data_IF_107508974254
#
_entry.id   IF_107508974254
#
_cell.length_a   1.000
_cell.length_b   1.000
_cell.length_c   1.000
_cell.angle_alpha   90.00
_cell.angle_beta   90.00
_cell.angle_gamma   90.00
#
_symmetry.space_group_name_H-M   'P 1'
#
loop_
_entity.id
_entity.type
_entity.pdbx_description
1 polymer ?
#
# COMPACT_ATOMS: atom_id res chain seq x y z
N UNK A 1 -17.69 -35.21 -12.48
CA UNK A 1 -16.76 -34.45 -12.30
C UNK A 1 -16.25 -34.48 -10.85
N UNK A 2 -15.21 -34.87 -10.51
CA UNK A 2 -14.80 -34.87 -9.14
C UNK A 2 -14.32 -33.78 -8.28
N UNK A 3 -15.00 -33.96 -7.13
CA UNK A 3 -15.28 -32.40 -6.45
C UNK A 3 -13.73 -32.11 -5.90
N UNK A 4 -12.61 -33.41 -5.72
CA UNK A 4 -11.39 -33.52 -5.45
C UNK A 4 -10.76 -32.28 -6.44
N UNK A 5 -11.07 -32.67 -7.84
CA UNK A 5 -10.20 -31.83 -8.56
C UNK A 5 -10.56 -30.40 -8.73
N UNK A 6 -11.76 -30.14 -8.58
CA UNK A 6 -12.29 -28.45 -8.54
C UNK A 6 -11.94 -27.95 -7.28
N UNK A 7 -11.67 -28.49 -6.08
CA UNK A 7 -10.78 -28.05 -4.79
C UNK A 7 -9.59 -27.63 -5.20
N UNK A 8 -8.83 -28.65 -5.97
CA UNK A 8 -7.21 -28.96 -6.32
C UNK A 8 -7.23 -27.52 -7.25
N UNK A 9 -8.23 -27.16 -8.53
CA UNK A 9 -7.93 -26.25 -9.89
C UNK A 9 -8.23 -24.75 -8.83
N UNK A 10 -9.38 -24.56 -7.84
CA UNK A 10 -9.52 -23.39 -6.79
C UNK A 10 -8.86 -23.16 -5.97
N UNK A 11 -7.70 -23.99 -5.54
CA UNK A 11 -6.54 -23.64 -4.62
C UNK A 11 -5.27 -22.67 -5.73
N UNK A 12 -5.34 -23.55 -6.79
CA UNK A 12 -3.95 -23.76 -7.76
C UNK A 12 -4.45 -21.68 -8.12
N UNK A 13 -5.58 -21.74 -8.51
CA UNK A 13 -6.07 -20.31 -8.92
C UNK A 13 -5.77 -18.91 -7.98
N UNK A 14 -6.01 -19.31 -7.03
CA UNK A 14 -5.95 -18.65 -5.15
C UNK A 14 -4.40 -18.49 -5.73
N UNK A 15 -3.89 -19.50 -5.19
CA UNK A 15 -2.05 -19.26 -5.03
C UNK A 15 -1.40 -18.32 -6.25
N UNK A 16 -1.62 -18.36 -7.29
CA UNK A 16 -1.38 -17.67 -8.54
C UNK A 16 -1.37 -16.47 -8.20
N UNK A 17 -2.73 -15.97 -8.02
CA UNK A 17 -3.67 -14.89 -8.02
C UNK A 17 -3.02 -14.00 -6.51
N UNK A 18 -2.72 -14.71 -5.74
CA UNK A 18 -2.00 -14.36 -4.62
C UNK A 18 -0.31 -13.83 -4.86
N UNK A 19 0.49 -15.22 -5.92
CA UNK A 19 1.65 -14.37 -6.14
C UNK A 19 1.62 -13.48 -7.16
N UNK A 20 0.37 -12.93 -8.09
CA UNK A 20 0.60 -11.72 -8.65
C UNK A 20 0.48 -10.77 -7.88
N UNK A 21 -0.59 -10.65 -7.27
CA UNK A 21 -0.94 -9.67 -6.30
C UNK A 21 0.36 -9.04 -5.57
N UNK A 22 1.16 -9.99 -4.49
CA UNK A 22 2.41 -9.91 -4.19
C UNK A 22 3.88 -9.40 -5.06
N UNK A 23 3.38 -10.00 -5.78
CA UNK A 23 4.57 -8.92 -7.42
C UNK A 23 3.92 -7.69 -7.48
N UNK A 24 3.25 -7.02 -7.98
CA UNK A 24 2.37 -5.97 -8.12
C UNK A 24 2.96 -4.94 -6.52
N UNK A 25 2.54 -5.51 -5.65
CA UNK A 25 2.84 -4.51 -4.58
C UNK A 25 4.34 -4.47 -4.14
N UNK A 26 5.12 -5.57 -4.82
CA UNK A 26 6.47 -5.00 -4.37
C UNK A 26 7.09 -4.80 -5.77
N UNK A 27 6.69 -3.97 -6.82
CA UNK A 27 6.73 -3.28 -7.62
C UNK A 27 6.26 -2.08 -7.51
N UNK A 28 5.38 -1.87 -6.84
CA UNK A 28 5.24 -0.34 -6.48
C UNK A 28 5.86 -0.06 -5.00
N UNK A 29 6.59 -0.81 -4.12
CA UNK A 29 6.78 -0.39 -3.29
C UNK A 29 8.43 -0.19 -3.38
N UNK A 30 9.47 -0.88 -4.14
CA UNK A 30 10.64 -0.91 -4.74
C UNK A 30 11.27 1.05 -5.10
N UNK A 31 10.36 1.48 -5.86
CA UNK A 31 10.58 3.15 -6.05
C UNK A 31 10.21 4.26 -4.82
N UNK A 32 9.80 3.37 -3.78
CA UNK A 32 9.35 4.42 -3.25
C UNK A 32 10.43 3.95 -1.47
N UNK A 33 11.56 2.82 -1.75
CA UNK A 33 12.58 2.32 -0.63
C UNK A 33 11.69 1.64 0.19
N UNK A 34 10.35 1.48 0.25
CA UNK A 34 9.28 0.88 1.52
C UNK A 34 9.35 -0.43 0.97
N UNK A 35 9.88 -0.98 2.90
CA UNK A 35 10.40 -2.60 2.98
C UNK A 35 9.43 -2.92 3.01
N UNK A 36 9.40 -4.61 2.93
CA UNK A 36 9.10 -5.39 3.20
C UNK A 36 8.15 -5.55 4.28
N UNK A 37 8.85 -5.19 5.40
CA UNK A 37 8.68 -5.35 6.29
C UNK A 37 7.75 -4.22 7.01
N UNK A 38 8.23 -3.22 6.52
CA UNK A 38 7.26 -2.15 6.74
C UNK A 38 5.50 -2.02 6.27
N UNK A 39 5.86 -2.88 5.41
CA UNK A 39 4.78 -3.02 4.73
C UNK A 39 3.90 -3.93 5.24
N UNK A 40 4.41 -4.87 6.11
CA UNK A 40 3.63 -5.99 7.40
C UNK A 40 3.50 -5.49 8.93
N UNK A 41 4.66 -4.29 9.19
CA UNK A 41 3.83 -3.81 10.26
C UNK A 41 2.82 -2.74 9.87
N UNK A 42 2.91 -2.01 8.80
CA UNK A 42 1.42 -1.07 8.43
C UNK A 42 0.24 -2.03 8.40
N UNK A 43 0.32 -3.17 8.04
CA UNK A 43 -0.54 -4.08 7.58
C UNK A 43 -1.22 -4.48 9.82
N UNK A 44 -0.27 -5.04 9.95
CA UNK A 44 -0.28 -5.63 11.27
C UNK A 44 -1.77 -4.38 11.94
N UNK A 45 -1.37 -2.96 11.65
CA UNK A 45 -1.61 -1.31 12.54
C UNK A 45 -2.71 -1.45 11.93
N UNK A 46 -3.25 -1.55 10.70
CA UNK A 46 -4.18 -1.30 10.23
C UNK A 46 -5.57 -2.58 10.93
N UNK A 47 -5.20 -3.72 11.02
CA UNK A 47 -5.72 -4.49 11.01
C UNK A 47 -6.08 -5.15 12.11
N UNK A 48 -4.59 -5.07 13.09
CA UNK A 48 -5.10 -4.92 14.47
C UNK A 48 -4.10 -7.05 14.41
N UNK A 49 -3.35 -6.92 13.50
CA UNK A 49 -2.78 -8.64 13.28
C UNK A 49 -1.59 -8.49 13.44
N UNK A 50 -0.75 -10.05 13.17
CA UNK A 50 0.34 -10.83 13.39
C UNK A 50 0.96 -11.32 12.35
N UNK A 51 0.63 -10.80 10.92
CA UNK A 51 1.64 -11.04 9.62
C UNK A 51 2.57 -11.14 10.04
N UNK A 52 3.60 -12.38 9.43
CA UNK A 52 5.20 -12.62 9.88
C UNK A 52 5.47 -12.31 8.13
N UNK A 53 4.44 -12.59 6.90
CA UNK A 53 4.70 -12.99 5.81
C UNK A 53 3.65 -12.25 5.04
N UNK A 54 3.83 -11.79 3.36
CA UNK A 54 1.82 -11.49 2.83
C UNK A 54 1.79 -12.81 2.79
N UNK A 55 2.36 -13.76 2.45
CA UNK A 55 1.31 -14.88 2.57
C UNK A 55 0.70 -15.85 3.98
N UNK A 56 0.44 -14.71 5.19
CA UNK A 56 -0.53 -14.97 6.09
C UNK A 56 -1.20 -13.83 5.64
N UNK A 57 -1.24 -12.87 4.95
CA UNK A 57 -2.39 -11.74 4.55
C UNK A 57 -3.31 -12.27 3.76
N UNK A 58 -4.67 -11.83 3.85
CA UNK A 58 -5.74 -11.93 3.13
C UNK A 58 -5.52 -11.67 1.73
N UNK A 59 -6.02 -11.92 0.75
CA UNK A 59 -6.26 -11.10 -0.76
C UNK A 59 -6.73 -9.83 -0.47
N UNK A 60 -7.78 -10.05 0.40
CA UNK A 60 -8.62 -8.62 0.41
C UNK A 60 -7.46 -7.35 1.33
N UNK A 61 -6.80 -8.09 2.19
CA UNK A 61 -6.13 -6.71 2.94
C UNK A 61 -4.55 -6.76 1.94
N UNK A 62 -4.67 -7.80 1.12
CA UNK A 62 -3.00 -7.63 0.00
C UNK A 62 -3.47 -5.87 -0.75
N UNK A 63 -4.78 -5.87 -1.43
CA UNK A 63 -5.61 -5.69 -2.61
C UNK A 63 -5.45 -3.82 -1.61
N UNK A 64 -5.87 -3.92 -0.31
CA UNK A 64 -6.12 -2.34 0.60
C UNK A 64 -4.12 -2.40 0.38
N UNK A 65 -3.38 -3.07 0.79
CA UNK A 65 -2.25 -2.47 0.67
C UNK A 65 -1.79 -2.08 -0.85
N UNK A 66 -2.07 -2.57 -2.01
CA UNK A 66 -1.68 -2.02 -2.96
C UNK A 66 -2.06 -0.77 -2.92
N UNK A 67 -3.22 -0.54 -2.90
CA UNK A 67 -4.19 0.85 -2.86
C UNK A 67 -3.28 1.91 -2.00
N UNK A 68 -3.31 1.25 -0.82
CA UNK A 68 -2.17 2.80 0.14
C UNK A 68 -0.65 3.15 -1.22
N UNK A 69 -0.07 1.63 -1.25
CA UNK A 69 0.60 1.89 -2.15
C UNK A 69 0.88 2.93 -3.48
N UNK A 70 -0.17 2.63 -4.20
CA UNK A 70 -0.78 3.08 -5.29
C UNK A 70 -0.76 4.66 -5.28
N UNK A 71 -1.41 5.28 -4.16
CA UNK A 71 -1.75 6.33 -3.62
C UNK A 71 -0.32 6.87 -3.72
N UNK A 72 -0.06 6.32 -2.57
CA UNK A 72 1.70 7.58 -2.27
C UNK A 72 2.84 7.50 -3.59
N UNK A 73 2.69 6.19 -4.55
CA UNK A 73 3.73 6.54 -5.56
C UNK A 73 2.98 7.62 -6.26
N UNK A 74 1.31 7.46 -6.89
CA UNK A 74 0.95 9.03 -7.38
C UNK A 74 0.84 10.17 -6.82
N UNK A 75 1.22 10.13 -5.27
CA UNK A 75 1.50 11.10 -4.92
C UNK A 75 3.07 11.68 -4.77
N UNK A 76 4.04 11.19 -4.91
CA UNK A 76 5.06 10.61 -5.80
C UNK A 76 5.42 11.47 -6.62
N UNK A 77 4.93 10.58 -8.45
CA UNK A 77 4.98 11.38 -9.31
C UNK A 77 4.45 12.10 -9.38
N UNK A 78 3.31 13.12 -9.61
CA UNK A 78 2.44 14.19 -9.48
C UNK A 78 3.25 15.34 -9.29
N UNK A 79 3.80 14.35 -7.68
CA UNK A 79 4.73 15.91 -7.43
C UNK A 79 6.13 16.22 -7.63
N UNK A 80 6.95 17.87 -7.98
CA UNK A 80 7.69 18.18 -8.33
C UNK A 80 8.38 18.57 -7.08
N UNK A 81 7.81 18.56 -6.11
CA UNK A 81 8.54 18.32 -4.48
C UNK A 81 9.31 17.29 -3.56
N UNK A 82 10.36 17.61 -3.42
CA UNK A 82 11.42 16.83 -2.20
C UNK A 82 10.26 15.31 -1.58
N UNK A 83 10.75 14.51 -0.93
CA UNK A 83 10.03 13.41 0.07
C UNK A 83 9.91 14.43 1.19
N UNK A 84 10.75 15.10 1.88
CA UNK A 84 10.66 15.99 3.28
C UNK A 84 9.50 16.82 2.96
N UNK A 85 9.44 17.74 2.21
CA UNK A 85 8.22 18.25 1.84
C UNK A 85 6.91 17.55 2.15
N UNK A 86 6.96 16.77 1.08
CA UNK A 86 5.79 15.71 1.16
C UNK A 86 5.67 15.26 2.52
N UNK A 87 6.21 14.68 3.39
CA UNK A 87 6.27 14.47 4.86
C UNK A 87 5.41 15.63 5.22
N UNK A 88 6.16 16.69 5.79
CA UNK A 88 5.93 17.63 6.32
C UNK A 88 5.03 18.11 5.82
N UNK A 89 4.25 18.49 4.94
CA UNK A 89 2.41 18.59 4.52
C UNK A 89 1.97 17.17 5.05
N UNK A 90 2.04 15.91 4.69
CA UNK A 90 1.09 15.10 5.84
C UNK A 90 1.45 15.10 7.25
N UNK A 91 2.44 15.65 7.57
CA UNK A 91 2.82 15.36 9.11
C UNK A 91 1.17 17.46 9.32
N UNK A 92 1.48 18.42 8.84
CA UNK A 92 0.58 19.57 9.27
C UNK A 92 -0.75 18.67 9.11
N UNK A 93 -1.30 18.04 8.25
CA UNK A 93 -2.66 17.79 7.67
C UNK A 93 -3.05 16.74 8.61
N UNK A 94 -2.44 15.57 8.86
CA UNK A 94 -2.56 14.60 9.80
C UNK A 94 -2.59 14.89 11.29
N UNK A 95 -1.44 15.77 11.91
CA UNK A 95 -1.39 16.42 13.26
C UNK A 95 -0.59 15.43 13.86
N UNK A 96 0.13 14.25 13.25
CA UNK A 96 1.46 13.66 13.47
C UNK A 96 2.40 13.58 13.09
N UNK A 97 3.61 13.07 13.75
CA UNK A 97 4.85 13.25 13.02
C UNK A 97 5.52 12.38 12.08
N UNK A 98 5.06 12.70 11.16
CA UNK A 98 5.41 11.86 9.45
C UNK A 98 6.63 11.92 9.08
N UNK A 99 7.48 10.80 9.33
CA UNK A 99 8.81 11.11 8.52
C UNK A 99 9.80 10.20 7.56
N UNK A 100 8.57 9.24 7.19
CA UNK A 100 8.73 8.44 5.77
C UNK A 100 7.50 8.14 5.15
N UNK A 101 7.62 7.64 3.57
CA UNK A 101 6.48 6.73 3.11
C UNK A 101 6.14 5.82 4.08
N UNK A 102 6.68 5.03 5.09
CA UNK A 102 6.66 3.95 5.44
C UNK A 102 5.11 4.00 6.61
N UNK A 103 5.01 5.44 7.17
CA UNK A 103 4.03 5.90 8.10
C UNK A 103 2.96 6.79 6.89
N UNK A 104 2.60 6.66 5.81
CA UNK A 104 1.90 7.21 4.80
C UNK A 104 1.11 5.88 4.68
N UNK A 105 1.58 4.55 4.93
CA UNK A 105 0.60 3.28 4.78
C UNK A 105 -0.65 3.37 5.45
N UNK A 106 -0.16 3.71 6.41
CA UNK A 106 -1.20 3.92 7.74
C UNK A 106 -2.80 3.99 7.21
N UNK A 107 -4.07 3.49 7.20
CA UNK A 107 -5.17 3.70 6.79
C UNK A 107 -5.69 5.19 6.79
N UNK A 108 -5.61 5.49 7.97
CA UNK A 108 -6.07 7.03 8.02
C UNK A 108 -5.56 8.32 7.59
N UNK A 109 -4.21 7.71 7.32
CA UNK A 109 -3.82 8.82 6.18
C UNK A 109 -4.34 9.01 4.52
N UNK A 110 -4.80 7.92 4.71
CA UNK A 110 -5.28 7.62 2.60
C UNK A 110 -6.20 8.96 2.52
N UNK A 111 -7.08 9.05 3.57
CA UNK A 111 -8.32 10.50 2.75
C UNK A 111 -6.86 11.52 2.69
N UNK A 112 -6.17 11.78 3.40
CA UNK A 112 -5.51 13.10 3.42
C UNK A 112 -4.47 13.03 1.90
N UNK A 113 -3.55 11.65 1.96
CA UNK A 113 -3.06 11.75 0.43
C UNK A 113 -4.30 11.80 -0.62
N UNK A 114 -5.29 11.24 -1.01
CA UNK A 114 -5.93 11.77 -1.47
C UNK A 114 -6.33 12.96 -1.80
N UNK A 115 -6.73 13.97 -1.02
CA UNK A 115 -6.81 15.43 -0.96
C UNK A 115 -5.54 16.01 -1.35
N UNK A 116 -4.21 15.79 -0.88
CA UNK A 116 -3.10 16.16 -1.48
C UNK A 116 -3.03 15.60 -3.04
N UNK A 117 -3.00 14.81 -3.24
CA UNK A 117 -3.21 14.44 -5.12
C UNK A 117 -3.69 15.56 -5.70
N UNK A 118 -5.68 14.95 -5.26
CA UNK A 118 -6.25 16.19 -6.42
C UNK A 118 -6.04 17.32 -6.12
N UNK A 119 -5.60 18.27 -4.86
CA UNK A 119 -4.49 19.53 -4.88
C UNK A 119 -3.12 19.62 -6.11
N UNK A 120 -2.78 18.78 -6.11
CA UNK A 120 -1.65 18.40 -6.74
C UNK A 120 -1.82 18.77 -8.57
N UNK A 121 -2.77 17.71 -9.39
CA UNK A 121 -3.33 17.79 -10.04
C UNK A 121 -3.96 19.17 -10.74
N UNK A 122 -4.39 19.95 -9.95
CA UNK A 122 -5.03 21.16 -9.71
C UNK A 122 -4.02 21.93 -10.00
N UNK A 123 -2.83 22.08 -10.09
CA UNK A 123 -1.72 23.01 -9.75
C UNK A 123 -0.77 22.98 -11.62
N UNK A 124 -1.55 21.88 -11.91
CA UNK A 124 -0.48 21.65 -13.31
C UNK A 124 -1.29 22.57 -14.35
N UNK A 125 -2.25 23.32 -14.48
CA UNK A 125 -2.47 23.95 -15.41
C UNK A 125 -1.99 25.90 -14.83
#
# INVERSE_FOLDING_TARGET
MNLAMEKSQGKLQNDAHLHDIIKEIKELANPLWISSLSMLQAHNQNFNTKATTFKDITISDLRDLKVSLSLIYAARNISCKSIEDLNKRLSIQSGKDITSYEDWLLHENRGIICEMIDELRKKEW
#
